data_IF_968342249274
#
_entry.id   IF_968342249274
#
_cell.length_a   1.000
_cell.length_b   1.000
_cell.length_c   1.000
_cell.angle_alpha   90.00
_cell.angle_beta   90.00
_cell.angle_gamma   90.00
#
_symmetry.space_group_name_H-M   'P 1'
#
loop_
_entity.id
_entity.type
_entity.pdbx_description
1 polymer ?
#
# COMPACT_ATOMS: atom_id res chain seq x y z
N UNK A 1 0.61 0.33 -26.63
CA UNK A 1 1.18 0.41 -25.03
C UNK A 1 0.60 -0.63 -24.16
N UNK A 2 1.03 -0.83 -22.97
CA UNK A 2 0.49 -1.68 -21.76
C UNK A 2 0.63 -0.80 -20.43
N UNK A 3 -0.28 0.43 -20.17
CA UNK A 3 -0.43 0.92 -19.35
C UNK A 3 -0.53 0.45 -17.61
N UNK A 4 -1.02 -0.80 -17.51
CA UNK A 4 -0.89 -1.64 -16.13
C UNK A 4 0.47 -1.95 -16.18
N UNK A 5 1.33 -2.31 -17.39
CA UNK A 5 2.55 -2.80 -17.48
C UNK A 5 2.84 -4.25 -18.17
N UNK A 6 3.73 -4.49 -18.38
CA UNK A 6 3.54 -6.07 -19.12
C UNK A 6 3.34 -7.33 -18.44
N UNK A 7 2.67 -8.21 -18.94
CA UNK A 7 1.93 -9.21 -18.74
C UNK A 7 2.77 -10.07 -17.04
N UNK A 8 3.70 -10.63 -17.64
CA UNK A 8 4.85 -11.02 -16.56
C UNK A 8 5.10 -10.29 -15.40
N UNK A 9 5.11 -9.13 -15.39
CA UNK A 9 5.32 -7.84 -14.91
C UNK A 9 4.59 -8.07 -13.55
N UNK A 10 3.27 -8.08 -14.28
CA UNK A 10 1.67 -7.64 -13.23
C UNK A 10 1.77 -9.06 -12.54
N UNK A 11 1.98 -10.48 -13.19
CA UNK A 11 2.30 -11.63 -12.45
C UNK A 11 2.83 -11.87 -11.41
N UNK A 12 4.02 -11.17 -11.44
CA UNK A 12 5.01 -11.45 -10.63
C UNK A 12 4.56 -10.64 -9.25
N UNK A 13 3.74 -8.88 -9.38
CA UNK A 13 3.73 -8.50 -8.75
C UNK A 13 2.61 -8.94 -7.92
N UNK A 14 1.24 -9.64 -9.01
CA UNK A 14 0.01 -10.37 -8.54
C UNK A 14 0.31 -11.20 -7.32
N UNK A 15 1.50 -12.51 -7.44
CA UNK A 15 1.93 -13.44 -6.64
C UNK A 15 2.61 -13.19 -5.43
N UNK A 16 3.73 -12.06 -5.75
CA UNK A 16 4.21 -11.66 -4.19
C UNK A 16 3.30 -10.82 -3.48
N UNK A 17 2.39 -9.95 -3.72
CA UNK A 17 1.06 -10.08 -3.01
C UNK A 17 -0.33 -10.27 -2.62
N UNK A 18 0.27 -11.50 -3.25
CA UNK A 18 -1.33 -12.60 -3.04
C UNK A 18 -2.34 -12.24 -4.28
N UNK A 19 -2.07 -11.29 -4.73
CA UNK A 19 -3.45 -10.91 -5.52
C UNK A 19 -3.71 -11.02 -7.09
N UNK A 20 -5.06 -10.81 -7.54
CA UNK A 20 -5.21 -11.15 -8.72
C UNK A 20 -4.42 -9.93 -9.74
N UNK A 21 -4.02 -10.79 -10.93
CA UNK A 21 -3.66 -9.86 -12.08
C UNK A 21 -4.10 -9.05 -12.38
N UNK A 22 -5.25 -9.15 -12.54
CA UNK A 22 -6.50 -7.95 -13.46
C UNK A 22 -6.55 -6.96 -12.23
N UNK A 23 -6.23 -7.38 -10.94
CA UNK A 23 -6.04 -5.86 -10.00
C UNK A 23 -4.49 -5.46 -9.40
N UNK A 24 -3.85 -5.86 -10.55
CA UNK A 24 -2.21 -5.13 -10.38
C UNK A 24 -1.37 -4.70 -11.35
N UNK A 25 -1.28 -3.42 -11.26
CA UNK A 25 -0.17 -2.86 -12.01
C UNK A 25 1.00 -2.75 -11.36
N UNK A 26 2.02 -2.30 -12.39
CA UNK A 26 3.31 -2.04 -12.62
C UNK A 26 3.56 -0.43 -12.29
N UNK A 27 4.73 -0.39 -11.38
CA UNK A 27 4.92 1.31 -10.92
C UNK A 27 6.52 1.54 -11.40
N UNK A 28 6.91 2.87 -11.42
CA UNK A 28 8.29 2.82 -11.78
C UNK A 28 9.27 2.20 -10.24
N UNK A 29 10.41 2.61 -10.04
CA UNK A 29 11.11 2.60 -8.90
C UNK A 29 10.97 2.17 -7.65
N UNK A 30 10.06 3.28 -7.39
CA UNK A 30 9.84 2.70 -5.99
C UNK A 30 7.84 2.60 -5.01
N UNK A 31 7.56 2.20 -4.19
CA UNK A 31 6.29 1.92 -3.60
C UNK A 31 5.86 3.85 -3.53
N UNK A 32 6.84 4.34 -2.85
CA UNK A 32 6.38 5.82 -2.48
C UNK A 32 5.67 6.64 -3.88
N UNK A 33 6.44 6.50 -4.65
CA UNK A 33 5.53 6.72 -5.77
C UNK A 33 3.85 6.46 -6.11
N UNK A 34 4.04 4.96 -6.00
CA UNK A 34 2.75 4.41 -6.40
C UNK A 34 1.50 5.10 -5.12
N UNK A 35 2.23 5.16 -4.19
CA UNK A 35 1.49 5.93 -2.77
C UNK A 35 1.31 6.96 -3.46
N UNK A 36 2.51 8.29 -3.97
CA UNK A 36 1.61 9.59 -3.97
C UNK A 36 0.50 9.48 -5.02
N UNK A 37 1.03 8.90 -6.25
CA UNK A 37 -0.16 8.73 -7.44
C UNK A 37 -1.52 8.15 -6.79
N UNK A 38 -1.67 7.41 -5.44
CA UNK A 38 -2.75 7.18 -5.08
C UNK A 38 -3.55 8.21 -4.08
N UNK A 39 -2.57 8.58 -3.28
CA UNK A 39 -2.85 9.67 -2.54
C UNK A 39 -3.84 11.20 -3.26
N UNK A 40 -2.95 11.18 -4.55
CA UNK A 40 -2.92 12.04 -5.33
C UNK A 40 -4.68 11.77 -6.25
N UNK A 41 -4.83 10.47 -6.62
CA UNK A 41 -5.91 10.56 -7.00
C UNK A 41 -7.34 10.48 -5.99
N UNK A 42 -7.32 10.22 -4.94
CA UNK A 42 -8.31 10.39 -4.15
C UNK A 42 -8.45 11.85 -3.60
N UNK A 43 -7.43 12.65 -3.59
CA UNK A 43 -7.24 14.44 -3.15
C UNK A 43 -8.12 14.78 -4.76
N UNK A 44 -7.94 14.03 -5.96
CA UNK A 44 -8.50 15.15 -7.29
C UNK A 44 -9.59 14.16 -7.56
N UNK A 45 -9.99 12.97 -7.24
CA UNK A 45 -11.42 12.45 -7.68
C UNK A 45 -12.26 11.62 -6.00
N UNK A 46 -11.16 11.15 -5.18
CA UNK A 46 -11.88 10.24 -4.41
C UNK A 46 -12.74 9.10 -4.72
N UNK A 47 -12.97 8.16 -3.68
CA UNK A 47 -13.99 7.12 -3.88
C UNK A 47 -15.15 6.92 -4.13
N UNK A 48 -15.66 8.62 -3.26
CA UNK A 48 -17.08 8.75 -3.50
C UNK A 48 -16.94 9.99 -3.62
N UNK A 49 -16.03 10.95 -2.66
CA UNK A 49 -15.89 12.52 -3.09
C UNK A 49 -14.42 12.58 -3.04
N UNK A 50 -13.88 13.56 -4.07
CA UNK A 50 -13.22 14.31 -3.94
C UNK A 50 -12.05 15.05 -2.89
N UNK A 51 -10.97 14.76 -1.45
CA UNK A 51 -10.93 15.29 -0.91
C UNK A 51 -10.04 16.80 -0.51
N UNK A 52 -10.08 17.04 -1.59
CA UNK A 52 -9.63 18.95 -2.22
C UNK A 52 -10.57 19.24 -2.26
N UNK A 53 -12.44 18.91 -2.07
CA UNK A 53 -13.47 19.77 -1.88
C UNK A 53 -13.85 19.60 -0.27
N UNK A 54 -12.98 18.75 0.61
CA UNK A 54 -13.74 18.53 1.79
C UNK A 54 -12.46 19.49 2.47
N UNK A 55 -13.27 19.80 3.93
CA UNK A 55 -12.41 20.25 4.73
C UNK A 55 -11.79 19.87 5.82
N UNK A 56 -10.74 20.07 6.62
CA UNK A 56 -10.42 18.95 8.31
C UNK A 56 -10.06 17.62 7.14
N UNK A 57 -9.75 17.65 6.10
CA UNK A 57 -8.98 16.02 5.83
C UNK A 57 -8.17 15.21 6.83
N UNK A 58 -8.08 14.01 7.34
CA UNK A 58 -7.34 13.70 8.20
C UNK A 58 -6.30 12.28 8.03
N UNK A 59 -5.36 11.50 8.18
CA UNK A 59 -5.33 10.28 7.78
C UNK A 59 -4.29 9.71 9.01
N UNK A 60 -5.19 8.73 9.16
CA UNK A 60 -3.83 7.87 10.51
C UNK A 60 -2.81 7.70 10.33
N UNK A 61 -1.64 7.98 11.13
CA UNK A 61 -0.15 7.98 10.90
C UNK A 61 0.60 6.69 11.84
N UNK A 62 0.59 5.59 11.65
CA UNK A 62 1.44 4.66 12.66
C UNK A 62 2.89 6.05 12.75
N UNK A 63 3.32 5.15 13.95
CA UNK A 63 4.31 5.95 15.07
C UNK A 63 5.11 5.03 15.89
N UNK A 64 6.40 4.91 15.72
CA UNK A 64 7.27 5.65 14.76
C UNK A 64 7.40 5.34 13.72
N UNK A 65 7.30 5.73 12.29
CA UNK A 65 7.20 5.49 11.20
C UNK A 65 7.88 6.10 9.93
N UNK A 66 8.01 6.00 8.36
CA UNK A 66 8.72 6.38 7.35
C UNK A 66 8.39 7.96 7.57
N UNK A 67 9.35 9.12 6.82
CA UNK A 67 9.22 10.32 7.31
C UNK A 67 8.76 10.38 6.18
N UNK A 68 8.91 10.18 4.89
CA UNK A 68 8.33 10.58 3.51
C UNK A 68 6.63 10.17 3.22
N UNK A 69 6.28 9.13 4.15
CA UNK A 69 4.68 9.05 4.39
C UNK A 69 4.34 10.33 5.08
N UNK A 70 4.64 10.78 5.92
CA UNK A 70 4.23 12.22 6.42
C UNK A 70 4.61 13.33 6.04
N UNK A 71 5.49 13.71 5.01
CA UNK A 71 5.98 14.53 4.35
C UNK A 71 5.04 14.36 2.67
N UNK A 72 4.77 13.40 2.37
CA UNK A 72 3.69 13.22 1.25
C UNK A 72 2.30 13.68 1.82
N UNK A 73 1.85 13.46 2.83
CA UNK A 73 0.74 13.95 3.36
C UNK A 73 0.49 15.28 3.85
N UNK A 74 1.98 15.95 3.96
CA UNK A 74 1.97 17.64 4.89
C UNK A 74 1.96 17.97 3.47
N UNK A 75 2.65 17.67 1.89
CA UNK A 75 2.81 18.59 0.87
C UNK A 75 1.26 18.87 0.67
N UNK A 76 0.13 17.54 0.80
CA UNK A 76 -1.56 17.64 0.52
C UNK A 76 -2.10 18.93 1.23
N UNK A 77 -1.71 19.02 2.66
CA UNK A 77 -2.77 19.74 3.36
C UNK A 77 -3.44 18.78 4.01
N UNK A 78 -2.85 17.65 4.43
CA UNK A 78 -3.75 16.78 5.13
C UNK A 78 -3.48 16.51 6.64
N UNK A 79 -4.39 16.62 7.64
CA UNK A 79 -4.27 16.68 9.13
C UNK A 79 -3.50 14.83 9.15
N UNK A 80 -2.69 14.92 9.87
CA UNK A 80 -1.85 13.60 10.49
C UNK A 80 -1.97 13.45 11.68
N UNK A 81 -3.23 12.12 12.13
CA UNK A 81 -3.51 11.73 13.42
C UNK A 81 -2.38 10.56 13.94
N UNK A 82 -1.80 10.57 14.67
CA UNK A 82 -1.06 9.93 14.89
C UNK A 82 -1.66 8.64 16.14
N UNK A 83 -0.97 7.64 15.37
CA UNK A 83 -0.97 6.18 16.29
C UNK A 83 0.04 5.60 17.16
N UNK A 84 0.30 4.92 18.19
CA UNK A 84 1.29 4.39 18.31
C UNK A 84 1.59 3.08 17.71
N UNK A 85 2.64 2.50 17.47
CA UNK A 85 3.13 1.15 17.26
C UNK A 85 3.49 0.03 18.32
N UNK A 86 2.91 -1.48 19.05
CA UNK A 86 3.15 -2.06 20.20
C UNK A 86 3.75 -3.04 19.35
N UNK A 87 4.27 -3.33 18.45
CA UNK A 87 5.28 -4.57 18.25
C UNK A 87 4.51 -5.41 17.45
N UNK A 88 3.33 -5.34 17.13
CA UNK A 88 2.23 -6.42 16.66
C UNK A 88 1.58 -5.87 15.67
N UNK A 89 1.63 -4.57 15.83
CA UNK A 89 0.75 -3.51 15.22
C UNK A 89 0.55 -2.31 15.51
N UNK A 90 -0.48 -1.76 15.39
CA UNK A 90 -1.30 -0.32 16.02
C UNK A 90 -1.96 -0.46 17.05
N UNK A 91 -1.53 0.27 18.00
CA UNK A 91 -2.61 0.49 19.15
C UNK A 91 -4.18 0.53 19.01
N UNK A 92 -4.53 -0.51 18.87
CA UNK A 92 -6.36 -0.62 18.55
C UNK A 92 -7.21 0.53 19.19
N UNK A 93 -7.01 0.30 20.70
CA UNK A 93 -7.65 1.23 21.64
C UNK A 93 -7.56 2.93 21.16
N UNK A 94 -6.31 3.31 21.05
CA UNK A 94 -6.01 4.49 20.44
C UNK A 94 -6.70 4.63 19.06
N UNK A 95 -6.47 3.75 18.22
CA UNK A 95 -7.13 3.70 16.89
C UNK A 95 -9.07 4.47 16.86
N UNK A 96 -9.64 3.25 17.92
CA UNK A 96 -10.81 3.43 17.96
C UNK A 96 -11.00 5.03 18.42
N UNK A 97 -10.54 5.60 19.74
CA UNK A 97 -10.23 7.05 20.07
C UNK A 97 -10.13 8.05 19.13
N UNK A 98 -9.22 7.47 17.89
CA UNK A 98 -9.28 8.52 16.88
C UNK A 98 -10.36 8.66 15.99
N UNK A 99 -10.85 7.23 15.56
CA UNK A 99 -12.16 7.18 14.61
C UNK A 99 -13.29 8.00 15.21
N UNK A 100 -13.54 7.75 16.92
CA UNK A 100 -14.77 8.44 17.82
C UNK A 100 -14.78 9.87 17.51
N UNK A 101 -13.21 10.61 17.72
CA UNK A 101 -13.33 11.70 18.07
C UNK A 101 -13.21 12.96 16.84
N UNK A 102 -12.72 12.18 15.69
CA UNK A 102 -12.63 12.96 14.49
C UNK A 102 -13.36 12.55 13.50
N UNK A 103 -14.20 13.32 12.54
CA UNK A 103 -14.91 13.23 11.56
C UNK A 103 -14.53 12.72 10.17
N UNK A 104 -13.58 13.80 9.86
CA UNK A 104 -13.26 13.31 8.78
C UNK A 104 -11.96 12.37 8.37
N UNK A 105 -11.35 11.48 8.90
CA UNK A 105 -11.01 10.55 8.36
C UNK A 105 -10.64 9.72 7.25
N UNK A 106 -9.73 9.92 6.47
CA UNK A 106 -9.71 9.72 4.67
C UNK A 106 -8.97 7.83 4.82
N UNK A 107 -8.04 7.40 5.81
CA UNK A 107 -7.31 6.07 5.91
C UNK A 107 -6.34 6.03 6.99
N UNK A 108 -5.78 5.19 7.03
CA UNK A 108 -4.28 4.77 7.34
C UNK A 108 -3.33 4.19 6.10
N UNK A 109 -1.65 4.54 6.54
CA UNK A 109 -1.03 3.98 5.81
C UNK A 109 -0.27 3.45 6.87
N UNK A 110 0.21 1.84 6.15
CA UNK A 110 0.78 0.90 7.38
C UNK A 110 1.83 0.57 6.41
N UNK A 111 2.71 0.19 7.24
CA UNK A 111 3.99 -0.90 6.99
C UNK A 111 3.84 -2.21 7.97
N UNK A 112 3.38 -3.22 7.00
CA UNK A 112 3.02 -4.33 7.93
C UNK A 112 3.74 -5.02 8.54
N UNK A 113 4.82 -5.42 7.80
CA UNK A 113 5.91 -6.05 8.01
C UNK A 113 7.45 -5.92 7.88
N UNK A 114 8.13 -5.87 8.96
CA UNK A 114 9.44 -5.07 9.56
C UNK A 114 9.33 -3.31 9.11
N UNK A 115 8.58 -3.01 9.92
CA UNK A 115 8.00 -1.89 9.63
C UNK A 115 9.56 -0.64 9.99
N UNK A 116 9.59 0.38 9.60
CA UNK A 116 10.63 1.39 9.50
C UNK A 116 10.17 2.81 10.08
N UNK A 117 11.02 2.57 11.72
CA UNK A 117 12.22 2.19 12.21
C UNK A 117 12.43 0.97 12.96
N UNK A 118 10.85 0.89 13.23
CA UNK A 118 10.17 0.30 14.91
C UNK A 118 10.63 -1.54 14.82
N UNK A 119 10.64 -1.80 13.00
CA UNK A 119 10.59 -3.53 12.92
C UNK A 119 9.61 -4.37 13.19
N UNK A 120 8.78 -3.59 13.83
CA UNK A 120 7.13 -3.87 14.03
C UNK A 120 6.48 -5.14 12.75
N UNK A 121 6.38 -6.71 12.97
CA UNK A 121 5.27 -7.11 11.93
C UNK A 121 4.00 -7.33 12.59
N UNK A 122 2.82 -6.67 11.72
CA UNK A 122 1.57 -6.63 12.56
C UNK A 122 0.90 -7.99 12.49
N UNK A 123 0.10 -8.63 13.42
CA UNK A 123 -0.38 -9.77 13.38
C UNK A 123 -1.59 -9.64 12.60
N UNK A 124 -1.90 -10.42 12.20
CA UNK A 124 -3.61 -11.24 11.49
C UNK A 124 -4.91 -10.39 12.10
N UNK A 125 -4.55 -10.60 13.30
CA UNK A 125 -5.45 -9.70 14.11
C UNK A 125 -5.87 -8.92 14.24
N UNK A 126 -4.36 -7.99 14.15
CA UNK A 126 -4.41 -6.48 14.10
C UNK A 126 -4.68 -5.69 12.77
N UNK A 127 -4.35 -6.26 11.94
CA UNK A 127 -4.80 -6.12 10.59
C UNK A 127 -6.30 -5.83 10.09
N UNK A 128 -6.63 -7.50 10.66
CA UNK A 128 -8.39 -7.56 10.70
C UNK A 128 -9.14 -6.59 11.48
N UNK A 129 -8.74 -6.28 12.59
CA UNK A 129 -9.29 -4.88 13.53
C UNK A 129 -9.00 -3.58 12.62
N UNK A 130 -8.09 -3.17 12.06
CA UNK A 130 -7.62 -2.11 11.10
C UNK A 130 -9.14 -1.99 9.98
N UNK A 131 -9.17 -3.15 9.13
CA UNK A 131 -9.71 -3.38 8.39
C UNK A 131 -11.60 -2.96 8.47
N UNK A 132 -11.24 -3.97 9.51
CA UNK A 132 -12.91 -3.69 10.24
C UNK A 132 -13.19 -2.16 10.80
N UNK A 133 -12.34 -1.81 11.83
CA UNK A 133 -13.19 -0.03 11.82
C UNK A 133 -13.17 0.57 10.80
N UNK A 134 -12.30 0.53 10.61
CA UNK A 134 -11.88 1.23 8.99
C UNK A 134 -13.21 1.55 8.27
N UNK A 135 -13.16 0.30 7.83
CA UNK A 135 -14.80 0.39 6.96
C UNK A 135 -16.33 0.00 7.70
N UNK A 136 -16.01 0.37 8.94
CA UNK A 136 -17.31 0.46 9.88
C UNK A 136 -17.29 2.32 9.74
N UNK A 137 -16.42 2.65 10.08
CA UNK A 137 -15.84 4.08 10.28
C UNK A 137 -16.65 4.51 8.76
N UNK A 138 -16.20 4.56 7.97
CA UNK A 138 -16.73 5.16 6.37
C UNK A 138 -16.77 4.07 5.02
N UNK A 139 -17.11 4.25 4.12
CA UNK A 139 -17.29 3.90 2.79
C UNK A 139 -15.83 4.31 2.07
N UNK A 140 -15.40 4.94 2.45
CA UNK A 140 -14.45 6.24 1.96
C UNK A 140 -13.05 6.42 2.78
N UNK A 141 -12.98 4.96 3.81
CA UNK A 141 -11.85 5.19 4.10
C UNK A 141 -10.76 4.25 3.71
N UNK A 142 -9.84 4.56 3.63
CA UNK A 142 -8.58 4.41 2.45
C UNK A 142 -7.49 3.27 3.23
N UNK A 143 -7.54 2.27 3.35
CA UNK A 143 -6.26 1.41 3.90
C UNK A 143 -5.00 0.97 2.68
N UNK A 144 -3.86 1.81 3.18
CA UNK A 144 -2.83 1.73 2.39
C UNK A 144 -1.85 0.75 3.40
N UNK A 145 -1.52 -0.38 2.69
CA UNK A 145 -0.41 -1.20 3.02
C UNK A 145 1.06 -1.29 2.32
N UNK A 146 1.96 -0.32 2.23
CA UNK A 146 3.43 -0.44 1.99
C UNK A 146 3.96 -1.35 2.36
N UNK A 147 4.06 -2.28 1.76
CA UNK A 147 4.82 -3.85 1.76
C UNK A 147 6.35 -3.62 1.22
N UNK A 148 7.22 -2.51 1.54
CA UNK A 148 8.17 -2.43 1.02
C UNK A 148 9.61 -3.43 1.85
N UNK A 149 9.13 -4.39 2.54
CA UNK A 149 10.07 -5.39 3.31
C UNK A 149 9.05 -6.64 3.44
N UNK A 150 8.30 -6.75 2.35
CA UNK A 150 7.59 -7.93 2.20
C UNK A 150 8.59 -9.78 2.05
N UNK A 151 9.46 -9.43 1.48
CA UNK A 151 10.39 -10.46 1.43
C UNK A 151 11.47 -10.43 2.22
N UNK A 152 11.56 -9.56 3.60
CA UNK A 152 13.36 -9.46 3.73
C UNK A 152 12.85 -10.56 5.60
N UNK A 153 12.45 -11.73 5.19
CA UNK A 153 12.55 -12.25 6.32
C UNK A 153 13.97 -13.60 6.20
N UNK A 154 15.03 -12.55 7.41
CA UNK A 154 16.26 -13.29 7.48
C UNK A 154 16.65 -14.56 8.55
N UNK A 155 15.30 -14.78 9.24
CA UNK A 155 14.62 -15.83 10.35
C UNK A 155 13.40 -16.38 10.14
N UNK A 156 13.30 -17.36 10.21
CA UNK A 156 11.82 -18.29 10.60
C UNK A 156 11.16 -17.14 11.37
N UNK A 157 10.26 -16.50 10.53
CA UNK A 157 9.03 -15.30 11.12
C UNK A 157 7.61 -15.77 11.29
N UNK A 158 7.23 -15.54 12.03
CA UNK A 158 5.50 -15.85 12.10
C UNK A 158 5.16 -15.83 10.70
N UNK A 159 4.13 -16.51 10.38
CA UNK A 159 3.58 -16.79 9.14
C UNK A 159 2.14 -15.75 9.40
N UNK A 160 2.39 -14.62 8.24
CA UNK A 160 1.25 -13.34 8.71
C UNK A 160 0.49 -13.85 6.97
N UNK A 161 -0.54 -14.08 7.37
CA UNK A 161 -1.75 -13.93 6.37
C UNK A 161 -1.58 -12.73 4.85
N UNK A 162 -1.40 -13.32 4.11
CA UNK A 162 -1.57 -11.72 2.74
C UNK A 162 -2.56 -10.87 3.21
N UNK A 163 -1.92 -9.32 3.28
CA UNK A 163 -2.74 -8.68 3.55
C UNK A 163 -4.42 -8.85 2.05
N UNK A 164 -4.05 -8.95 1.14
CA UNK A 164 -5.42 -9.29 0.21
C UNK A 164 -6.02 -10.22 0.80
N UNK A 165 -5.68 -11.06 1.37
CA UNK A 165 -7.03 -12.16 1.99
C UNK A 165 -7.82 -11.64 3.00
N UNK A 166 -7.03 -11.14 4.13
CA UNK A 166 -7.39 -10.46 5.16
C UNK A 166 -8.90 -9.27 4.49
N UNK A 167 -7.82 -8.51 3.58
CA UNK A 167 -9.09 -7.81 3.08
C UNK A 167 -10.27 -8.05 2.04
N UNK A 168 -10.02 -9.47 1.45
CA UNK A 168 -10.96 -10.01 0.99
C UNK A 168 -11.83 -10.76 2.24
N UNK A 169 -11.86 -11.01 2.73
CA UNK A 169 -12.11 -11.80 4.39
C UNK A 169 -13.39 -10.76 5.00
N UNK A 170 -12.93 -9.66 4.97
CA UNK A 170 -13.34 -8.29 6.10
C UNK A 170 -14.20 -7.52 4.45
N UNK A 171 -14.09 -8.03 3.50
CA UNK A 171 -15.09 -7.25 2.70
C UNK A 171 -14.59 -5.76 2.19
N UNK A 172 -13.29 -5.31 2.25
CA UNK A 172 -12.66 -4.39 2.17
C UNK A 172 -11.87 -4.11 1.23
N UNK A 173 -11.64 -4.79 -0.13
CA UNK A 173 -10.69 -4.49 -1.13
C UNK A 173 -10.82 -3.63 -1.53
N UNK A 174 -12.02 -3.07 -1.93
CA UNK A 174 -12.56 -1.72 -3.02
C UNK A 174 -11.89 -0.54 -2.17
N UNK A 175 -11.44 -0.61 -1.06
CA UNK A 175 -10.89 0.28 -0.32
C UNK A 175 -9.30 -0.07 0.71
N UNK A 176 -9.09 -0.68 -0.29
CA UNK A 176 -7.45 -1.37 0.25
C UNK A 176 -6.21 -1.38 -1.00
N UNK A 177 -5.18 -0.36 -0.65
CA UNK A 177 -4.06 -1.03 -1.59
C UNK A 177 -3.15 -1.23 -0.59
N UNK A 178 -2.50 -2.77 -1.75
CA UNK A 178 -1.20 -3.18 -1.21
C UNK A 178 0.28 -2.93 -2.05
N UNK A 179 1.16 -1.96 -1.58
CA UNK A 179 2.35 -1.70 -2.50
C UNK A 179 3.08 -2.66 -2.03
N UNK A 180 4.15 -3.20 -3.15
CA UNK A 180 5.38 -3.44 -2.77
C UNK A 180 6.65 -3.24 -3.62
N UNK A 181 7.83 -3.09 -3.78
CA UNK A 181 8.63 -2.48 -4.45
C UNK A 181 10.29 -3.48 -4.13
N UNK A 182 11.21 -3.31 -5.57
CA UNK A 182 12.45 -3.66 -5.47
C UNK A 182 13.32 -3.19 -4.81
N UNK A 183 13.14 -1.87 -4.77
CA UNK A 183 13.81 -0.85 -4.38
C UNK A 183 15.22 -1.18 -3.40
N UNK A 184 14.57 -2.19 -2.61
CA UNK A 184 15.84 -2.32 -2.09
C UNK A 184 16.47 -4.16 -1.87
N UNK A 185 15.44 -4.98 -2.38
CA UNK A 185 15.52 -6.30 -3.42
C UNK A 185 17.01 -6.15 -4.49
N UNK A 186 16.99 -5.38 -5.48
CA UNK A 186 17.64 -5.06 -6.63
C UNK A 186 18.21 -3.59 -6.73
N UNK A 187 18.27 -2.59 -7.24
CA UNK A 187 18.98 -1.39 -7.20
C UNK A 187 18.01 -0.21 -6.11
N UNK A 188 18.34 0.85 -5.91
CA UNK A 188 17.41 1.87 -5.00
C UNK A 188 17.04 2.34 -5.91
N UNK A 189 17.52 3.05 -6.99
CA UNK A 189 17.03 3.74 -8.16
C UNK A 189 16.64 3.23 -9.16
N UNK A 190 17.03 1.83 -9.45
CA UNK A 190 16.89 0.91 -10.26
C UNK A 190 15.77 0.07 -10.15
N UNK A 191 14.73 -0.03 -9.27
CA UNK A 191 13.75 -1.00 -8.54
C UNK A 191 12.84 -0.72 -9.50
N UNK A 192 11.98 -2.10 -9.11
CA UNK A 192 10.74 -2.28 -10.03
C UNK A 192 9.49 -2.05 -8.64
N UNK A 193 8.05 -1.70 -9.30
CA UNK A 193 7.06 -1.39 -7.80
C UNK A 193 5.65 -1.20 -8.26
N UNK A 194 5.05 -2.42 -7.66
CA UNK A 194 3.27 -3.02 -7.85
C UNK A 194 2.63 -2.49 -6.72
N UNK A 195 1.46 -2.28 -7.40
CA UNK A 195 0.43 -2.00 -6.31
C UNK A 195 -0.64 -3.04 -7.04
N UNK A 196 -1.61 -3.99 -5.71
CA UNK A 196 -2.50 -4.19 -6.24
C UNK A 196 -3.72 -3.66 -5.19
N UNK A 197 -5.14 -3.42 -5.84
CA UNK A 197 -6.24 -2.93 -5.25
C UNK A 197 -7.60 -3.47 -5.69
N UNK A 198 -8.49 -3.01 -4.72
CA UNK A 198 -9.75 -3.41 -5.39
C UNK A 198 -10.29 -2.96 -6.44
N UNK A 199 -11.60 -3.50 -6.91
CA UNK A 199 -12.24 -2.67 -8.06
C UNK A 199 -12.21 -0.86 -8.06
N UNK A 200 -12.93 -0.74 -7.07
CA UNK A 200 -12.50 0.65 -7.38
C UNK A 200 -11.71 1.63 -6.82
N UNK A 201 -10.97 0.87 -5.93
CA UNK A 201 -9.79 2.17 -6.01
C UNK A 201 -8.87 1.35 -7.05
N UNK A 202 -8.45 0.64 -7.97
CA UNK A 202 -8.14 0.08 -8.73
C UNK A 202 -7.89 1.10 -9.55
N UNK A 203 -9.56 0.91 -10.20
CA UNK A 203 -9.79 2.03 -11.56
C UNK A 203 -9.90 3.62 -10.93
N UNK A 204 -10.14 4.30 -10.19
CA UNK A 204 -9.47 5.54 -9.88
C UNK A 204 -8.00 5.69 -9.72
N UNK A 205 -6.97 4.91 -9.04
CA UNK A 205 -5.74 5.11 -9.69
C UNK A 205 -5.25 4.71 -11.24
N UNK A 206 -5.75 3.99 -12.01
CA UNK A 206 -5.74 3.64 -13.21
C UNK A 206 -5.64 5.10 -13.81
N UNK A 207 -7.07 5.70 -13.63
CA UNK A 207 -7.62 6.76 -13.98
C UNK A 207 -6.68 8.07 -13.80
N UNK A 208 -5.63 8.27 -12.89
CA UNK A 208 -5.30 9.04 -12.22
C UNK A 208 -3.59 8.99 -13.26
N UNK A 209 -3.10 7.60 -13.02
CA UNK A 209 -2.08 7.47 -13.53
C UNK A 209 -1.94 7.76 -15.28
N UNK A 210 -3.47 7.17 -16.45
CA UNK A 210 -3.26 7.58 -17.48
C UNK A 210 -3.67 8.97 -18.14
N UNK A 211 -3.64 9.96 -16.88
CA UNK A 211 -3.54 11.15 -17.03
C UNK A 211 -1.94 11.89 -17.18
N UNK A 212 -1.09 10.79 -16.04
CA UNK A 212 0.39 11.24 -16.40
C UNK A 212 1.08 10.67 -16.70
N UNK A 213 1.18 9.06 -17.19
CA UNK A 213 1.84 8.46 -17.91
C UNK A 213 1.10 7.41 -18.90
N UNK A 214 1.66 7.02 -20.20
CA UNK A 214 1.36 6.04 -20.91
C UNK A 214 1.55 4.69 -20.24
N UNK A 215 2.98 4.20 -19.56
CA UNK A 215 3.16 2.84 -19.75
C UNK A 215 4.71 3.49 -18.69
N UNK A 216 4.83 2.50 -17.61
CA UNK A 216 5.94 2.36 -16.68
C UNK A 216 7.20 1.86 -17.71
N UNK A 217 8.34 2.46 -17.27
CA UNK A 217 9.65 1.70 -18.35
C UNK A 217 9.83 0.25 -18.25
N UNK A 218 9.60 0.24 -20.03
CA UNK A 218 9.23 -1.57 -19.87
C UNK A 218 10.48 -2.30 -20.10
N UNK A 219 11.74 -1.60 -20.30
CA UNK A 219 12.89 -1.84 -20.03
C UNK A 219 13.72 -2.73 -19.13
N UNK A 220 13.19 -1.47 -18.18
CA UNK A 220 13.18 -1.79 -16.36
C UNK A 220 12.08 -3.16 -16.17
N UNK A 221 10.90 -3.03 -16.63
CA UNK A 221 10.40 -4.18 -16.10
C UNK A 221 10.78 -5.62 -16.80
N UNK A 222 10.95 -5.73 -18.38
CA UNK A 222 12.19 -6.72 -18.93
C UNK A 222 13.39 -6.93 -17.90
N UNK A 223 14.14 -6.26 -17.54
CA UNK A 223 15.12 -6.87 -16.93
C UNK A 223 14.87 -7.73 -15.11
N UNK A 224 14.03 -6.47 -15.04
CA UNK A 224 13.43 -7.69 -13.57
C UNK A 224 12.57 -9.40 -13.81
N UNK A 225 11.61 -8.92 -14.70
CA UNK A 225 11.38 -10.19 -15.46
C UNK A 225 12.47 -11.39 -15.46
N UNK A 226 13.50 -10.93 -16.22
CA UNK A 226 14.53 -11.44 -16.60
C UNK A 226 15.29 -12.39 -16.16
N UNK A 227 15.50 -11.41 -14.45
CA UNK A 227 16.40 -11.89 -13.48
C UNK A 227 15.31 -12.57 -12.14
N UNK A 228 14.01 -12.05 -12.42
CA UNK A 228 13.14 -12.97 -11.40
C UNK A 228 11.67 -13.39 -12.23
N UNK A 229 11.99 -14.72 -12.65
CA UNK A 229 10.65 -15.44 -12.99
C UNK A 229 9.56 -15.44 -12.15
N UNK A 230 9.33 -15.67 -11.02
CA UNK A 230 8.80 -15.79 -9.94
C UNK A 230 8.82 -15.60 -8.47
N UNK A 231 8.28 -15.41 -7.83
CA UNK A 231 7.84 -14.98 -6.40
C UNK A 231 9.56 -16.01 -5.76
N UNK A 232 9.86 -17.41 -6.08
CA UNK A 232 10.30 -18.33 -5.61
C UNK A 232 11.89 -17.86 -5.93
N UNK A 233 12.22 -17.21 -6.76
CA UNK A 233 13.94 -16.37 -7.60
C UNK A 233 13.97 -15.36 -6.24
N UNK A 234 12.58 -14.76 -6.31
CA UNK A 234 13.14 -13.09 -5.07
C UNK A 234 13.36 -13.81 -4.10
N UNK A 235 12.70 -14.88 -3.19
CA UNK A 235 12.82 -15.52 -2.03
C UNK A 235 14.47 -16.06 -2.08
N UNK A 236 14.83 -16.71 -3.53
CA UNK A 236 15.66 -17.34 -3.27
C UNK A 236 16.94 -16.40 -3.53
N UNK A 237 16.82 -14.84 -4.31
CA UNK A 237 17.58 -13.95 -4.13
C UNK A 237 18.27 -13.35 -3.02
N UNK A 238 16.95 -13.51 -1.90
CA UNK A 238 16.78 -12.74 -0.61
C UNK A 238 17.81 -13.34 0.47
N UNK A 239 17.80 -14.88 0.07
CA UNK A 239 18.81 -15.91 1.25
C UNK A 239 19.99 -15.69 1.17
#
# INVERSE_FOLDING_TARGET
GHPLGIHEARELGAELMSATIENTLVGEQSSLLLIYQLILANYLFGLVTPWKDQEDVAFICPVPGFDRHFRLLEDFGIKMLTVPLTGSGVDIEKFKELLEKNKNIKGIMCVPRHSNPSGDIYSDENISEILQLGKEYSSEFLFIFDNAYLVHDFSPSKKQTPVWDLAKKHNALDQTAILCSFSKVTFGSGGLSFAAAGNKLFNLLVRQRTSMIVSADKVNQLRHIEFFKNKDDVLSHMK
#
